data_IF_592358633767
#
_entry.id   IF_592358633767
#
_cell.length_a   1.000
_cell.length_b   1.000
_cell.length_c   1.000
_cell.angle_alpha   90.00
_cell.angle_beta   90.00
_cell.angle_gamma   90.00
#
_symmetry.space_group_name_H-M   'P 1'
#
loop_
_entity.id
_entity.type
_entity.pdbx_description
1 polymer ?
#
# COMPACT_ATOMS: atom_id res chain seq x y z
N UNK A 1 -7.00 10.53 -11.49
CA UNK A 1 -5.89 11.61 -10.80
C UNK A 1 -5.01 10.63 -9.40
N UNK A 2 -3.81 11.21 -9.77
CA UNK A 2 -3.00 10.51 -8.29
C UNK A 2 -3.47 11.39 -7.37
N UNK A 3 -3.65 10.29 -6.37
CA UNK A 3 -3.71 10.73 -4.89
C UNK A 3 -2.99 11.62 -3.91
N UNK A 4 -2.23 12.31 -4.56
CA UNK A 4 -0.65 12.34 -3.98
C UNK A 4 -0.70 13.35 -3.28
N UNK A 5 -1.83 14.24 -2.94
CA UNK A 5 -2.27 15.46 -2.07
C UNK A 5 -2.65 15.16 -0.86
N UNK A 6 -2.62 13.46 -0.61
CA UNK A 6 -3.47 12.61 0.47
C UNK A 6 -2.12 12.27 0.90
N UNK A 7 -1.13 12.18 -0.02
CA UNK A 7 0.25 11.15 1.18
C UNK A 7 0.95 12.12 1.86
N UNK A 8 1.23 11.80 2.86
CA UNK A 8 1.86 11.96 4.32
C UNK A 8 3.32 13.00 3.68
N UNK A 9 3.58 14.47 4.33
CA UNK A 9 4.25 15.08 3.91
C UNK A 9 5.84 14.68 4.11
N UNK A 10 6.04 13.90 5.51
CA UNK A 10 7.01 12.97 5.46
C UNK A 10 7.46 12.35 4.50
N UNK A 11 6.38 11.98 3.94
CA UNK A 11 7.15 11.11 2.39
C UNK A 11 7.58 12.32 1.46
N UNK A 12 6.77 12.89 1.01
CA UNK A 12 7.10 13.77 0.38
C UNK A 12 8.04 15.11 0.31
N UNK A 13 8.75 14.95 1.79
CA UNK A 13 9.62 15.60 1.95
C UNK A 13 10.77 14.43 1.90
N UNK A 14 10.63 13.27 2.16
CA UNK A 14 11.82 12.02 2.24
C UNK A 14 12.04 11.73 0.70
N UNK A 15 11.19 11.71 -0.02
CA UNK A 15 11.53 11.43 -1.64
C UNK A 15 12.39 12.78 -1.67
N UNK A 16 11.62 13.82 -1.87
CA UNK A 16 12.23 15.33 -2.44
C UNK A 16 13.72 15.30 -1.92
N UNK A 17 14.15 14.95 -0.39
CA UNK A 17 15.25 14.67 0.11
C UNK A 17 16.51 14.25 -0.88
N UNK A 18 16.29 13.58 -1.54
CA UNK A 18 17.17 12.81 -2.48
C UNK A 18 17.74 13.57 -3.32
N UNK A 19 18.74 14.61 -3.11
CA UNK A 19 19.43 15.64 -3.77
C UNK A 19 21.10 15.05 -3.74
N UNK A 20 21.44 14.75 -5.13
CA UNK A 20 22.48 13.89 -5.83
C UNK A 20 21.98 12.76 -5.84
N UNK A 21 20.74 12.14 -5.77
CA UNK A 21 20.18 10.73 -6.06
C UNK A 21 20.71 9.60 -5.17
N UNK A 22 21.43 10.12 -3.70
CA UNK A 22 21.56 9.69 -2.77
C UNK A 22 20.29 9.79 -1.89
N UNK A 23 19.54 8.35 -1.49
CA UNK A 23 18.27 8.52 -0.33
C UNK A 23 19.31 8.14 1.17
N UNK A 24 18.49 9.09 1.66
CA UNK A 24 19.42 8.67 3.23
C UNK A 24 18.38 7.32 3.38
N UNK A 25 18.70 5.77 3.50
CA UNK A 25 17.62 5.02 3.70
C UNK A 25 18.54 4.71 5.31
N UNK A 26 19.28 5.38 6.07
CA UNK A 26 19.75 4.83 7.51
C UNK A 26 19.01 6.11 8.44
N UNK A 27 18.33 7.33 7.58
CA UNK A 27 18.06 7.98 8.48
C UNK A 27 16.29 7.98 8.28
N UNK A 28 15.82 7.52 9.70
CA UNK A 28 14.04 8.13 9.95
C UNK A 28 13.73 9.35 10.05
N UNK A 29 12.99 10.04 9.18
CA UNK A 29 12.76 11.05 9.59
C UNK A 29 12.08 11.34 10.90
N UNK A 30 12.16 12.44 11.39
CA UNK A 30 11.38 12.71 12.89
C UNK A 30 9.67 12.80 12.80
N UNK A 31 8.83 12.25 13.32
CA UNK A 31 7.75 12.53 13.32
C UNK A 31 7.69 13.36 14.28
N UNK A 32 7.13 14.87 14.15
CA UNK A 32 6.88 16.12 14.94
C UNK A 32 5.40 15.76 15.45
N UNK A 33 4.42 15.16 15.06
CA UNK A 33 2.89 15.28 15.39
C UNK A 33 2.58 13.55 15.02
N UNK A 34 3.01 12.60 16.00
CA UNK A 34 2.37 11.15 15.61
C UNK A 34 0.74 10.96 15.50
N UNK A 35 -0.18 11.72 16.28
CA UNK A 35 -0.95 11.76 15.81
C UNK A 35 -1.75 12.27 14.33
N UNK A 36 -1.34 12.83 13.82
CA UNK A 36 -1.60 13.80 12.29
C UNK A 36 -0.78 12.59 11.38
N UNK A 37 0.10 12.35 11.62
CA UNK A 37 1.36 11.59 10.95
C UNK A 37 0.55 9.98 10.84
N UNK A 38 -0.18 9.29 11.98
CA UNK A 38 -1.23 7.99 12.24
C UNK A 38 -2.90 8.45 10.84
N UNK A 39 -3.26 9.80 11.30
CA UNK A 39 -4.25 10.06 10.71
C UNK A 39 -4.04 10.12 9.20
N UNK A 40 -2.66 11.24 8.51
CA UNK A 40 -2.47 11.14 7.19
C UNK A 40 -2.37 8.97 6.48
N UNK A 41 -1.69 8.82 7.31
CA UNK A 41 -1.28 7.63 6.86
C UNK A 41 -2.33 6.14 6.57
N UNK A 42 -3.42 6.26 7.60
CA UNK A 42 -4.96 5.94 7.09
C UNK A 42 -5.62 6.58 6.09
N UNK A 43 -5.95 7.64 6.72
CA UNK A 43 -6.67 8.39 5.21
C UNK A 43 -5.71 8.48 3.53
N UNK A 44 -4.92 7.88 3.92
CA UNK A 44 -3.94 8.29 2.34
C UNK A 44 -4.20 6.75 1.86
N UNK A 45 -3.82 5.38 2.60
CA UNK A 45 -3.44 4.30 2.86
C UNK A 45 -5.28 3.88 1.98
N UNK A 46 -6.55 3.82 2.83
CA UNK A 46 -7.97 4.08 2.60
C UNK A 46 -7.48 4.46 1.06
N UNK A 47 -7.27 6.40 0.41
CA UNK A 47 -7.20 6.68 0.04
C UNK A 47 -6.85 5.33 -1.72
N UNK A 48 -5.89 5.07 -2.02
CA UNK A 48 -4.60 4.38 -2.70
C UNK A 48 -5.35 2.96 -2.73
N UNK A 49 -6.44 2.07 -2.38
CA UNK A 49 -6.93 1.05 -2.70
C UNK A 49 -7.80 1.07 -3.44
N UNK A 50 -8.36 -0.29 -3.78
CA UNK A 50 -9.69 -0.32 -4.74
C UNK A 50 -10.75 0.57 -4.30
N UNK A 51 -11.60 1.17 -5.13
CA UNK A 51 -12.86 1.97 -4.47
C UNK A 51 -14.18 1.00 -4.08
N UNK A 52 -13.98 -0.02 -3.98
CA UNK A 52 -15.05 -1.07 -2.90
C UNK A 52 -14.10 -1.42 -1.85
N UNK A 53 -13.13 -1.15 -1.66
CA UNK A 53 -12.20 -1.44 0.07
C UNK A 53 -12.66 0.30 0.56
N UNK A 54 -12.70 1.29 0.33
CA UNK A 54 -12.64 2.78 0.55
C UNK A 54 -14.33 2.89 1.52
N UNK A 55 -13.86 3.61 2.66
CA UNK A 55 -14.53 3.59 3.46
C UNK A 55 -14.59 5.39 4.05
N UNK A 56 -16.08 5.68 3.50
CA UNK A 56 -16.72 6.72 4.03
C UNK A 56 -16.69 7.57 5.29
N UNK A 57 -17.12 6.78 6.06
CA UNK A 57 -17.15 7.12 8.09
C UNK A 57 -16.12 6.91 8.56
N UNK A 58 -15.05 6.19 7.90
CA UNK A 58 -13.52 5.52 8.55
C UNK A 58 -12.37 6.00 7.54
N UNK A 59 -11.17 6.40 8.58
CA UNK A 59 -9.95 6.77 7.66
C UNK A 59 -9.63 5.55 7.70
N UNK A 60 -9.95 4.29 8.36
CA UNK A 60 -9.46 2.83 7.61
C UNK A 60 -10.40 2.30 6.26
N UNK A 61 -9.44 1.21 5.75
CA UNK A 61 -10.30 0.80 4.64
C UNK A 61 -11.54 -0.22 4.86
N UNK A 62 -12.41 -0.48 4.27
CA UNK A 62 -13.23 -1.40 3.99
C UNK A 62 -12.19 -3.11 3.99
N UNK A 63 -12.50 -4.01 4.98
CA UNK A 63 -12.23 -5.17 5.11
C UNK A 63 -12.47 -5.82 3.95
N UNK A 64 -12.48 -5.40 2.51
CA UNK A 64 -13.31 -5.92 1.59
C UNK A 64 -12.43 -6.07 0.49
N UNK A 65 -11.71 -7.89 0.23
CA UNK A 65 -10.75 -7.54 -0.32
C UNK A 65 -11.16 -8.52 -2.25
N UNK A 66 -12.59 -8.45 -1.94
CA UNK A 66 -12.86 -9.04 -3.46
C UNK A 66 -13.87 -8.26 -4.07
N UNK A 67 -13.06 -7.76 -5.24
CA UNK A 67 -13.94 -7.23 -5.82
C UNK A 67 -15.02 -7.53 -6.73
N UNK A 68 -16.61 -6.38 -6.78
CA UNK A 68 -17.68 -6.56 -7.81
C UNK A 68 -17.30 -7.23 -8.86
N UNK A 69 -17.01 -8.34 -9.59
CA UNK A 69 -16.60 -9.16 -10.73
C UNK A 69 -14.79 -9.12 -10.78
N UNK A 70 -14.83 -9.76 -11.41
CA UNK A 70 -13.08 -10.13 -12.10
C UNK A 70 -12.05 -8.38 -12.74
N UNK A 71 -12.98 -7.32 -12.12
CA UNK A 71 -12.00 -6.25 -12.65
C UNK A 71 -10.91 -6.00 -11.47
N UNK A 72 -9.58 -6.41 -12.15
CA UNK A 72 -8.22 -5.66 -11.07
C UNK A 72 -8.67 -4.45 -10.12
N UNK A 73 -9.26 -4.25 -9.59
CA UNK A 73 -8.83 -2.71 -9.31
C UNK A 73 -7.25 -2.49 -8.10
N UNK A 74 -6.92 -3.69 -8.38
CA UNK A 74 -5.46 -3.55 -7.96
C UNK A 74 -4.38 -3.07 -8.46
N UNK A 75 -4.82 -2.61 -9.70
CA UNK A 75 -3.34 -2.09 -10.81
C UNK A 75 -2.56 -0.94 -10.12
N UNK A 76 -3.56 -0.33 -9.47
CA UNK A 76 -2.95 1.34 -9.35
C UNK A 76 -1.54 0.74 -7.43
N UNK A 77 -1.68 -0.09 -7.61
CA UNK A 77 -1.32 -0.62 -6.42
C UNK A 77 0.06 -1.53 -6.84
N UNK A 78 -0.55 -2.17 -8.01
CA UNK A 78 0.78 -2.98 -8.68
C UNK A 78 1.70 -1.99 -9.87
N UNK A 79 1.00 -1.00 -9.78
CA UNK A 79 2.35 0.10 -10.58
C UNK A 79 3.34 0.78 -9.27
N UNK A 80 4.70 0.41 -9.27
CA UNK A 80 6.10 0.82 -8.86
C UNK A 80 5.52 2.73 -8.80
N UNK A 81 5.97 3.39 -7.60
CA UNK A 81 5.99 4.76 -8.00
C UNK A 81 5.63 5.38 -6.16
N UNK A 82 5.71 6.94 -6.07
CA UNK A 82 5.11 7.03 -5.08
C UNK A 82 3.87 6.73 -4.39
N UNK A 83 3.00 6.14 -5.17
CA UNK A 83 1.81 5.39 -4.65
C UNK A 83 1.63 4.20 -4.47
N UNK A 84 3.40 3.62 -4.27
CA UNK A 84 2.98 2.40 -4.72
C UNK A 84 3.02 1.11 -3.04
N UNK A 85 3.45 0.28 -3.09
CA UNK A 85 3.34 -0.78 -1.49
C UNK A 85 4.13 -0.53 -1.40
N UNK A 86 5.53 -0.09 -2.13
CA UNK A 86 6.54 0.71 -1.31
C UNK A 86 6.63 1.26 0.20
N UNK A 87 5.94 2.87 -0.19
CA UNK A 87 5.47 4.05 0.38
C UNK A 87 4.75 3.67 1.39
N UNK A 88 4.11 2.94 1.21
CA UNK A 88 3.29 2.35 2.79
C UNK A 88 3.71 1.45 3.48
N UNK A 89 4.85 0.60 2.94
CA UNK A 89 5.36 0.11 4.08
C UNK A 89 6.72 0.44 4.67
N UNK A 90 6.61 1.95 4.25
CA UNK A 90 7.89 2.35 4.69
C UNK A 90 7.20 3.26 5.71
N UNK A 91 5.94 3.78 5.29
CA UNK A 91 5.18 4.47 6.53
C UNK A 91 4.77 3.86 7.70
N UNK A 92 4.39 2.43 7.00
CA UNK A 92 4.28 1.68 8.79
C UNK A 92 5.33 1.93 9.32
N UNK A 93 6.77 1.49 8.85
CA UNK A 93 7.47 1.58 9.54
C UNK A 93 8.31 2.44 10.39
N UNK A 94 7.89 3.82 9.68
CA UNK A 94 8.07 4.95 10.46
C UNK A 94 7.08 5.58 11.66
N UNK A 95 6.20 4.82 11.15
CA UNK A 95 4.75 4.95 12.61
C UNK A 95 5.35 3.54 13.52
N UNK A 96 5.48 2.33 13.40
CA UNK A 96 5.62 1.30 13.88
C UNK A 96 7.28 1.80 14.95
N UNK A 97 7.89 2.73 14.59
CA UNK A 97 9.36 3.43 15.27
C UNK A 97 8.94 4.16 16.25
N UNK A 98 8.05 5.69 15.63
CA UNK A 98 7.66 6.45 16.28
C UNK A 98 6.92 6.46 17.66
N UNK A 99 6.36 4.77 17.36
CA UNK A 99 5.78 4.33 19.02
C UNK A 99 6.36 4.00 20.36
N UNK A 100 8.32 3.99 19.66
CA UNK A 100 8.73 3.22 20.74
C UNK A 100 9.80 4.34 21.10
N UNK A 101 9.31 5.65 20.75
CA UNK A 101 9.82 7.07 20.98
C UNK A 101 8.49 7.97 21.64
N UNK A 102 7.70 7.30 21.97
CA UNK A 102 5.98 8.29 22.00
C UNK A 102 6.30 8.36 23.47
N UNK A 103 6.04 9.85 23.61
CA UNK A 103 5.91 9.83 25.66
C UNK A 103 4.66 9.34 25.90
N UNK A 104 4.48 9.03 27.29
CA UNK A 104 3.57 8.46 27.79
C UNK A 104 2.10 9.05 27.75
N UNK A 105 2.11 10.37 27.27
CA UNK A 105 1.01 10.92 27.33
C UNK A 105 0.57 10.94 25.53
N UNK A 106 1.36 10.36 24.82
CA UNK A 106 0.86 10.46 23.75
C UNK A 106 -0.68 8.97 23.26
N UNK A 107 -1.34 9.30 22.68
CA UNK A 107 -2.23 8.24 22.49
C UNK A 107 -1.82 7.01 21.99
N UNK A 108 -2.49 5.19 22.67
CA UNK A 108 -1.36 4.54 22.04
C UNK A 108 -2.20 4.20 20.79
N UNK A 109 -1.65 4.37 19.70
CA UNK A 109 -1.89 4.10 18.48
C UNK A 109 -1.29 2.81 17.73
N UNK A 110 -1.17 2.06 18.69
CA UNK A 110 -0.93 0.36 18.74
C UNK A 110 -1.92 -0.61 17.61
N UNK A 111 -3.22 -0.53 18.24
CA UNK A 111 -4.48 -1.15 17.54
C UNK A 111 -4.19 -1.00 15.97
N UNK A 112 -4.64 0.62 15.93
CA UNK A 112 -4.66 1.02 14.57
C UNK A 112 -3.44 0.49 13.79
N UNK A 113 -2.44 0.90 14.18
CA UNK A 113 -1.09 0.22 13.44
C UNK A 113 -1.27 -0.99 13.11
N UNK A 114 -1.57 -2.04 14.03
CA UNK A 114 -1.77 -3.36 13.68
C UNK A 114 -2.90 -3.46 12.84
N UNK A 115 -3.59 -3.03 13.04
CA UNK A 115 -5.09 -2.72 12.32
C UNK A 115 -4.64 -2.47 10.57
N UNK A 116 -3.48 -1.48 10.18
CA UNK A 116 -3.24 -1.29 9.05
C UNK A 116 -2.42 -1.85 8.36
N UNK A 117 -1.64 -2.49 9.29
CA UNK A 117 -0.28 -4.05 8.77
C UNK A 117 -0.89 -4.98 8.41
N UNK A 118 -2.32 -5.71 9.22
CA UNK A 118 -2.90 -7.13 8.87
C UNK A 118 -3.58 -6.78 7.54
N UNK A 119 -4.33 -5.20 7.09
CA UNK A 119 -4.75 -4.99 6.00
C UNK A 119 -4.04 -4.71 4.76
N UNK A 120 -2.71 -4.09 4.56
CA UNK A 120 -1.70 -4.29 4.38
C UNK A 120 -1.46 -5.68 3.54
N UNK A 121 -1.32 -6.59 4.56
CA UNK A 121 -0.96 -7.94 4.38
C UNK A 121 -2.18 -8.70 3.48
N UNK A 122 -3.23 -8.26 3.69
CA UNK A 122 -4.43 -8.91 2.91
C UNK A 122 -4.30 -8.12 1.53
N UNK A 123 -4.06 -7.01 1.43
CA UNK A 123 -3.88 -6.37 -0.26
C UNK A 123 -2.85 -6.71 -1.10
N UNK A 124 -1.58 -6.99 -0.08
CA UNK A 124 -0.71 -7.41 -0.42
C UNK A 124 -0.91 -9.12 -1.31
N UNK A 125 -1.56 -9.81 -0.66
CA UNK A 125 -1.96 -10.98 -0.99
C UNK A 125 -2.64 -11.04 -2.02
N UNK A 126 -3.50 -10.40 -2.00
CA UNK A 126 -4.58 -10.23 -3.31
C UNK A 126 -3.71 -9.25 -4.62
N UNK A 127 -2.72 -8.34 -4.60
CA UNK A 127 -1.52 -7.99 -5.13
C UNK A 127 -0.76 -9.07 -6.40
N UNK A 128 -0.52 -9.77 -5.25
CA UNK A 128 0.58 -10.99 -6.04
C UNK A 128 -0.06 -12.02 -6.40
N UNK A 129 -1.85 -12.49 -6.13
CA UNK A 129 -2.68 -13.43 -6.21
C UNK A 129 -3.03 -13.09 -7.61
N UNK A 130 -3.28 -12.02 -7.75
CA UNK A 130 -4.02 -11.02 -9.41
C UNK A 130 -3.38 -11.77 -10.65
N UNK A 131 -1.73 -11.98 -10.11
CA UNK A 131 -0.68 -11.80 -11.16
C UNK A 131 -0.69 -13.40 -11.84
N UNK A 132 -1.51 -14.42 -11.22
CA UNK A 132 -1.75 -15.93 -11.76
C UNK A 132 -2.76 -15.99 -12.91
N UNK A 133 -3.27 -14.91 -13.35
CA UNK A 133 -4.19 -15.03 -14.79
C UNK A 133 -3.51 -14.41 -15.74
N UNK A 134 -2.32 -14.64 -16.29
CA UNK A 134 -1.54 -14.60 -17.41
C UNK A 134 -1.36 -15.52 -18.51
N UNK A 135 -1.93 -16.54 -18.33
CA UNK A 135 -1.74 -17.74 -19.51
C UNK A 135 -3.37 -17.39 -20.31
N UNK A 136 -3.38 -16.32 -21.31
CA UNK A 136 -5.02 -16.67 -22.07
C UNK A 136 -5.21 -18.22 -22.91
N UNK A 137 -6.18 -18.86 -22.18
CA UNK A 137 -6.99 -20.27 -22.56
C UNK A 137 -6.57 -20.64 -23.78
N UNK A 138 -6.37 -19.58 -24.85
CA UNK A 138 -6.23 -19.23 -26.34
C UNK A 138 -4.98 -19.96 -26.76
N UNK A 139 -4.21 -19.88 -26.23
CA UNK A 139 -2.86 -20.02 -26.46
C UNK A 139 -2.34 -21.74 -26.08
N UNK A 140 -3.49 -22.15 -25.27
CA UNK A 140 -3.20 -23.70 -24.57
C UNK A 140 -3.57 -24.77 -25.92
N UNK A 141 -4.72 -24.21 -26.70
CA UNK A 141 -5.66 -24.94 -27.54
C UNK A 141 -4.26 -25.33 -28.96
N UNK A 142 -3.66 -24.19 -29.26
CA UNK A 142 -2.62 -24.63 -30.72
C UNK A 142 -1.15 -25.37 -30.10
N UNK A 143 -1.14 -25.27 -28.83
CA UNK A 143 -0.28 -26.06 -28.32
C UNK A 143 -0.29 -27.83 -27.97
N UNK A 144 -1.56 -28.38 -28.08
CA UNK A 144 -1.90 -30.01 -28.20
C UNK A 144 -2.03 -30.08 -29.78
N UNK A 145 -2.04 -29.33 -30.46
CA UNK A 145 -2.86 -30.06 -31.94
C UNK A 145 -1.43 -30.37 -32.92
N UNK A 146 -0.22 -29.99 -32.10
CA UNK A 146 1.22 -30.24 -32.64
C UNK A 146 1.87 -31.35 -32.44
N UNK A 147 1.47 -31.95 -31.19
CA UNK A 147 1.72 -33.16 -30.96
C UNK A 147 1.53 -34.66 -31.49
N UNK A 148 0.17 -34.49 -31.89
CA UNK A 148 -0.62 -35.98 -32.58
C UNK A 148 -0.08 -36.18 -33.98
N UNK A 149 1.26 -35.20 -34.50
CA UNK A 149 1.65 -35.67 -35.88
C UNK A 149 3.18 -36.03 -36.17
N UNK A 150 3.59 -36.43 -35.16
CA UNK A 150 4.70 -37.65 -35.84
C UNK A 150 4.81 -38.86 -35.36
#
# INVERSE_FOLDING_TARGET
MPRINLCPEEWTSWIAKGRNGLRAYDQTPTITSPLEFRLSVMKWWSAIQPSFCQSTDSPMPLQIYNGPDDSNGWEELQRGGPNGMISVLTLLSWWGQSRKTASQWEENSEAHWIACVVDLCCALERVISGKKRGIPSSLASTAALKKART
#
